data_IF_515016355927
#
_entry.id   IF_515016355927
#
_cell.length_a   1.000
_cell.length_b   1.000
_cell.length_c   1.000
_cell.angle_alpha   90.00
_cell.angle_beta   90.00
_cell.angle_gamma   90.00
#
_symmetry.space_group_name_H-M   'P 1'
#
loop_
_entity.id
_entity.type
_entity.pdbx_description
1 polymer ?
#
# COMPACT_ATOMS: atom_id res chain seq x y z
N UNK A 1 -0.10 4.72 -12.33
CA UNK A 1 0.89 4.87 -11.23
C UNK A 1 1.35 3.78 -10.51
N UNK A 2 2.30 3.39 -9.96
CA UNK A 2 2.89 2.53 -9.32
C UNK A 2 2.56 2.75 -7.68
N UNK A 3 2.54 1.56 -6.86
CA UNK A 3 2.23 1.81 -4.87
C UNK A 3 3.17 2.77 -4.40
N UNK A 4 4.72 2.62 -4.78
CA UNK A 4 5.63 4.00 -4.18
C UNK A 4 5.11 4.67 -4.44
N UNK A 5 4.75 5.53 -5.85
CA UNK A 5 4.37 6.83 -6.40
C UNK A 5 3.22 7.39 -5.45
N UNK A 6 2.31 6.35 -5.49
CA UNK A 6 0.64 6.91 -4.72
C UNK A 6 1.19 6.97 -3.17
N UNK A 7 1.97 5.97 -2.74
CA UNK A 7 2.35 6.31 -1.41
C UNK A 7 2.70 7.75 -1.00
N UNK A 8 3.71 8.34 -1.79
CA UNK A 8 4.32 9.28 -2.08
C UNK A 8 3.50 10.68 -2.18
N UNK A 9 2.68 10.53 -2.95
CA UNK A 9 1.78 11.72 -3.47
C UNK A 9 0.60 11.24 -2.49
N UNK A 10 -0.07 10.75 -1.98
CA UNK A 10 -0.56 10.72 -0.53
C UNK A 10 -0.12 11.42 0.49
N UNK A 11 0.98 10.79 0.76
CA UNK A 11 1.89 11.92 2.03
C UNK A 11 2.00 13.02 1.73
N UNK A 12 2.59 13.08 0.63
CA UNK A 12 3.21 14.78 0.05
C UNK A 12 2.31 15.81 -0.33
N UNK A 13 1.21 15.59 -1.11
CA UNK A 13 0.22 16.32 -2.08
C UNK A 13 -1.25 16.48 -0.90
N UNK A 14 -1.55 15.24 -0.34
CA UNK A 14 -3.22 14.77 0.40
C UNK A 14 -2.59 15.06 2.15
N UNK A 15 -1.20 15.00 2.31
CA UNK A 15 -1.12 14.74 3.92
C UNK A 15 -1.32 13.65 4.48
N UNK A 16 -1.74 12.37 3.34
CA UNK A 16 -2.68 11.45 4.35
C UNK A 16 -0.86 10.40 3.88
N UNK A 17 -1.13 9.57 5.59
CA UNK A 17 -0.22 8.70 5.50
C UNK A 17 -0.99 7.29 5.44
N UNK A 18 -0.44 6.38 4.06
CA UNK A 18 -1.38 5.89 3.76
C UNK A 18 0.44 4.43 4.38
N UNK A 19 0.03 3.19 4.69
CA UNK A 19 0.97 2.17 5.18
C UNK A 19 0.67 1.32 3.98
N UNK A 20 1.44 0.25 4.15
CA UNK A 20 2.05 -1.22 3.71
C UNK A 20 1.84 -2.23 4.44
N UNK A 21 0.98 -3.72 4.04
CA UNK A 21 1.34 -4.93 4.76
C UNK A 21 0.94 -5.67 3.74
N UNK A 22 1.49 -7.04 3.70
CA UNK A 22 3.41 -6.74 3.73
C UNK A 22 4.14 -7.26 2.65
N UNK A 23 4.81 -6.89 2.68
CA UNK A 23 5.96 -7.24 1.13
C UNK A 23 5.48 -9.32 1.56
N UNK A 24 5.65 -9.98 0.46
CA UNK A 24 5.18 -10.93 0.44
C UNK A 24 6.58 -12.14 0.98
N UNK A 25 6.53 -13.19 2.19
CA UNK A 25 7.53 -13.99 2.72
C UNK A 25 8.57 -14.39 1.81
N UNK A 26 8.40 -14.85 0.70
CA UNK A 26 9.54 -15.13 -0.32
C UNK A 26 10.38 -14.02 -0.66
N UNK A 27 9.97 -12.53 -0.82
CA UNK A 27 11.04 -11.57 -0.98
C UNK A 27 11.66 -11.25 -0.09
N UNK A 28 11.81 -11.88 1.71
CA UNK A 28 12.30 -11.63 2.54
C UNK A 28 13.58 -12.22 2.61
N UNK A 29 14.89 -11.48 3.12
CA UNK A 29 15.96 -12.16 3.15
C UNK A 29 15.96 -13.74 3.96
N UNK A 30 15.14 -13.59 4.98
CA UNK A 30 15.31 -14.98 5.61
C UNK A 30 14.90 -16.26 4.65
N UNK A 31 13.76 -15.81 3.67
CA UNK A 31 13.22 -17.30 2.95
C UNK A 31 13.81 -17.21 1.85
N UNK A 32 14.32 -15.93 1.26
CA UNK A 32 15.54 -16.26 -0.40
C UNK A 32 16.92 -17.25 0.29
N UNK A 33 17.12 -17.24 1.65
CA UNK A 33 18.16 -18.04 2.04
C UNK A 33 17.98 -19.14 2.28
N UNK A 34 16.61 -19.60 2.09
CA UNK A 34 16.16 -21.11 1.98
C UNK A 34 15.37 -21.40 0.72
N UNK A 35 15.36 -20.89 -0.27
CA UNK A 35 15.48 -21.46 -2.04
C UNK A 35 14.54 -20.63 -2.50
N UNK A 36 13.74 -20.12 -1.53
CA UNK A 36 12.97 -18.91 -2.08
C UNK A 36 12.99 -17.97 -2.72
N UNK A 37 12.33 -17.58 -4.37
CA UNK A 37 12.36 -16.67 -5.08
C UNK A 37 11.19 -16.01 -5.42
N UNK A 38 10.98 -14.36 -5.59
CA UNK A 38 10.23 -13.57 -6.48
C UNK A 38 9.79 -14.33 -7.82
N UNK A 39 8.12 -14.77 -8.02
CA UNK A 39 8.13 -14.78 -9.14
C UNK A 39 7.69 -16.68 -9.17
N UNK A 40 7.36 -16.83 -7.88
CA UNK A 40 6.86 -18.21 -7.54
C UNK A 40 5.61 -18.37 -6.74
N UNK A 41 5.10 -17.12 -6.46
CA UNK A 41 3.97 -16.78 -5.91
C UNK A 41 3.20 -16.12 -6.19
N UNK A 42 2.72 -16.12 -7.82
CA UNK A 42 2.51 -14.61 -9.03
C UNK A 42 1.28 -13.99 -7.95
N UNK A 43 0.70 -14.40 -7.24
CA UNK A 43 -0.69 -13.74 -6.43
C UNK A 43 -0.36 -12.84 -5.32
N UNK A 44 0.64 -13.61 -4.34
CA UNK A 44 1.41 -12.24 -3.36
C UNK A 44 2.58 -11.28 -3.74
N UNK A 45 3.06 -11.87 -4.93
CA UNK A 45 3.62 -11.10 -5.93
C UNK A 45 2.87 -9.46 -6.63
N UNK A 46 2.08 -9.86 -6.71
CA UNK A 46 1.05 -9.19 -7.09
C UNK A 46 0.20 -8.10 -6.44
N UNK A 47 0.28 -9.19 -4.94
CA UNK A 47 -0.51 -8.11 -4.00
C UNK A 47 0.47 -7.25 -3.56
N UNK A 48 1.93 -7.79 -3.19
CA UNK A 48 3.02 -6.81 -2.54
C UNK A 48 3.77 -5.98 -3.44
N UNK A 49 2.83 -5.88 -4.97
CA UNK A 49 3.61 -4.68 -5.52
C UNK A 49 2.61 -3.86 -5.42
N UNK A 50 1.02 -3.76 -4.99
CA UNK A 50 -0.03 -3.18 -5.60
C UNK A 50 -1.15 -2.74 -4.16
N UNK A 51 -1.23 -3.68 -3.21
CA UNK A 51 -1.53 -3.58 -1.71
C UNK A 51 -0.83 -2.43 -1.13
N UNK A 52 -1.87 -1.12 -0.72
CA UNK A 52 -1.70 -0.08 0.17
C UNK A 52 -2.88 -0.10 1.39
N UNK A 53 -2.25 0.17 2.61
CA UNK A 53 -3.26 0.42 3.53
C UNK A 53 -3.99 1.29 4.30
N UNK A 54 -5.04 1.71 3.88
CA UNK A 54 -5.55 3.49 3.93
C UNK A 54 -6.08 3.50 5.76
N UNK A 55 -5.62 4.62 6.38
CA UNK A 55 -5.61 5.12 7.45
C UNK A 55 -7.37 4.76 8.18
N UNK A 56 -7.71 3.74 8.92
CA UNK A 56 -8.85 3.90 9.94
C UNK A 56 -8.89 3.58 10.79
N UNK A 57 -9.39 4.33 11.76
CA UNK A 57 -9.66 4.23 13.12
C UNK A 57 -11.08 5.01 13.80
N UNK A 58 -11.23 4.26 15.14
CA UNK A 58 -12.57 4.90 15.84
C UNK A 58 -13.08 6.31 15.86
N UNK A 59 -11.79 6.88 15.78
CA UNK A 59 -12.00 8.31 16.15
C UNK A 59 -11.95 9.46 14.92
N UNK A 60 -12.18 8.54 13.57
CA UNK A 60 -11.89 9.35 12.72
C UNK A 60 -13.78 10.01 12.26
N UNK A 61 -13.63 11.61 11.62
CA UNK A 61 -14.73 11.76 11.90
C UNK A 61 -15.35 11.76 10.43
N UNK A 62 -16.69 12.27 10.28
CA UNK A 62 -17.19 11.53 8.43
C UNK A 62 -16.30 12.65 7.31
N UNK A 63 -16.23 14.01 7.84
CA UNK A 63 -15.20 15.29 7.03
C UNK A 63 -13.76 13.93 6.95
N UNK A 64 -13.41 13.72 7.43
CA UNK A 64 -11.80 13.13 7.58
C UNK A 64 -11.79 11.73 6.64
N UNK A 65 -12.69 10.80 6.74
CA UNK A 65 -13.52 10.10 5.48
C UNK A 65 -13.66 10.59 4.64
N UNK A 66 -14.27 11.22 3.96
CA UNK A 66 -14.68 12.09 3.23
C UNK A 66 -13.50 12.88 2.01
N UNK A 67 -12.70 12.88 3.18
CA UNK A 67 -11.19 13.64 2.64
C UNK A 67 -10.56 12.29 1.79
N UNK A 68 -10.58 11.39 3.16
CA UNK A 68 -9.42 10.15 2.50
C UNK A 68 -10.36 9.91 0.87
N UNK A 69 -11.38 9.60 1.23
CA UNK A 69 -12.25 9.14 -0.78
C UNK A 69 -11.58 10.03 -1.40
N UNK A 70 -11.92 11.16 -1.59
CA UNK A 70 -11.71 12.43 -2.33
C UNK A 70 -10.01 12.23 -2.85
N UNK A 71 -9.01 12.08 -1.65
CA UNK A 71 -7.78 11.84 -1.99
C UNK A 71 -7.29 10.84 -2.62
N UNK A 72 -7.83 9.79 -2.68
CA UNK A 72 -7.41 8.58 -3.23
C UNK A 72 -8.58 8.75 -4.76
N UNK A 73 -9.32 9.47 -4.77
CA UNK A 73 -9.85 9.43 -6.13
C UNK A 73 -9.11 10.62 -6.82
N UNK A 74 -9.01 11.30 -6.38
CA UNK A 74 -7.78 12.50 -7.20
C UNK A 74 -6.46 12.16 -7.86
N UNK A 75 -6.03 11.20 -7.24
CA UNK A 75 -4.78 10.36 -7.42
C UNK A 75 -5.09 9.29 -8.34
N UNK A 76 -5.95 8.83 -8.51
CA UNK A 76 -6.60 7.36 -9.36
C UNK A 76 -6.50 7.37 -10.85
N UNK A 77 -6.11 8.64 -11.51
CA UNK A 77 -5.90 9.05 -12.69
C UNK A 77 -4.66 8.57 -13.46
#
# INVERSE_FOLDING_TARGET
MDKETFVYRMLHERGVKVGTHYIPLHWTTAFRKRGYQPGQFPVADMAGERLVTLPIHPRQTEEAIAYLVESVHALRG
#
